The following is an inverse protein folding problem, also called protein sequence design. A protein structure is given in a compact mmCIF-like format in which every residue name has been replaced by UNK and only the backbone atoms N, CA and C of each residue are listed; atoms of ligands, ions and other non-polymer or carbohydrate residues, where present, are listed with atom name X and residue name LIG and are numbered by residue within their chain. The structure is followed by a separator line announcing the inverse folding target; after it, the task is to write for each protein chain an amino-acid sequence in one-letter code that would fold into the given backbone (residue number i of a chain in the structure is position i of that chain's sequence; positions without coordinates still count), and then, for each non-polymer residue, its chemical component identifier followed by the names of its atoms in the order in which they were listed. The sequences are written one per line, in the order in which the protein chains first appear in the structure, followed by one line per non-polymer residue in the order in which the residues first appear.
data_IF_521551617305
#
_entry.id   IF_521551617305
#
_cell.length_a   1.000
_cell.length_b   1.000
_cell.length_c   1.000
_cell.angle_alpha   90.00
_cell.angle_beta   90.00
_cell.angle_gamma   90.00
#
_symmetry.space_group_name_H-M   'P 1'
#
loop_
_entity.id
_entity.type
_entity.pdbx_description
1 polymer ?
#
# COMPACT_ATOMS: atom_id res chain seq x y z
N UNK A 1 -13.97 -24.05 -35.12
CA UNK A 1 -14.07 -22.42 -34.60
C UNK A 1 -13.16 -22.43 -32.91
N UNK A 2 -12.56 -23.56 -32.78
CA UNK A 2 -11.82 -23.12 -31.35
C UNK A 2 -10.73 -22.43 -31.48
N UNK A 3 -9.94 -21.96 -32.90
CA UNK A 3 -8.70 -21.33 -32.80
C UNK A 3 -8.68 -19.82 -32.20
N UNK A 4 -10.01 -19.33 -33.06
CA UNK A 4 -10.31 -17.49 -32.63
C UNK A 4 -10.21 -17.64 -31.20
N UNK A 5 -11.05 -18.41 -30.44
CA UNK A 5 -11.52 -18.26 -29.06
C UNK A 5 -10.10 -17.79 -28.10
N UNK A 6 -9.52 -19.08 -28.31
CA UNK A 6 -7.55 -18.99 -27.84
C UNK A 6 -7.02 -17.85 -28.21
N UNK A 7 -6.84 -17.27 -29.47
CA UNK A 7 -6.63 -15.72 -29.89
C UNK A 7 -6.87 -14.97 -29.35
N UNK A 8 -8.46 -14.41 -29.02
CA UNK A 8 -9.38 -13.54 -27.93
C UNK A 8 -8.88 -13.64 -26.92
N UNK A 9 -8.59 -14.75 -26.24
CA UNK A 9 -8.30 -14.78 -24.69
C UNK A 9 -6.70 -14.47 -24.11
N UNK A 10 -6.03 -14.85 -25.68
CA UNK A 10 -4.39 -14.51 -25.14
C UNK A 10 -4.72 -12.65 -25.30
N UNK A 11 -5.20 -12.21 -26.47
CA UNK A 11 -5.07 -10.81 -26.75
C UNK A 11 -5.75 -10.01 -25.53
N UNK A 12 -6.64 -10.47 -25.36
CA UNK A 12 -7.59 -9.64 -23.86
C UNK A 12 -6.55 -10.27 -22.46
N UNK A 13 -5.87 -11.23 -22.18
CA UNK A 13 -4.73 -11.31 -21.47
C UNK A 13 -3.64 -10.29 -21.55
N UNK A 14 -3.06 -10.23 -22.67
CA UNK A 14 -1.85 -9.30 -22.68
C UNK A 14 -2.01 -7.76 -22.48
N UNK A 15 -3.37 -7.66 -22.79
CA UNK A 15 -3.78 -6.26 -22.92
C UNK A 15 -4.48 -6.16 -21.12
N UNK A 16 -4.97 -6.92 -20.44
CA UNK A 16 -5.11 -6.70 -19.11
C UNK A 16 -3.84 -6.64 -18.52
N UNK A 17 -2.43 -7.45 -18.98
CA UNK A 17 -0.61 -7.54 -18.19
C UNK A 17 -0.92 -5.91 -18.50
N UNK A 18 -0.57 -5.39 -20.31
CA UNK A 18 -0.69 -4.00 -20.34
C UNK A 18 -1.09 -3.22 -19.53
N UNK A 19 -2.27 -3.31 -19.53
CA UNK A 19 -3.09 -2.40 -17.98
C UNK A 19 -2.62 -2.18 -16.73
N UNK A 20 -2.51 -3.58 -16.30
CA UNK A 20 -2.07 -3.26 -15.04
C UNK A 20 -0.84 -3.29 -14.76
N UNK A 21 0.18 -3.34 -15.77
CA UNK A 21 1.82 -2.98 -16.09
C UNK A 21 1.88 -1.93 -15.81
N UNK A 22 0.93 -1.10 -16.76
CA UNK A 22 1.22 0.28 -16.82
C UNK A 22 0.90 0.86 -15.59
N UNK A 23 -0.11 0.47 -14.69
CA UNK A 23 -0.93 0.93 -13.80
C UNK A 23 0.01 0.61 -12.34
N UNK A 24 0.84 -0.78 -12.61
CA UNK A 24 2.01 -0.70 -11.48
C UNK A 24 3.55 -0.21 -11.71
N UNK A 25 3.48 0.42 -12.55
CA UNK A 25 5.20 0.74 -13.30
C UNK A 25 5.37 1.90 -11.99
N UNK A 26 5.16 2.45 -11.05
CA UNK A 26 5.53 2.79 -10.22
C UNK A 26 6.46 1.79 -9.36
N UNK A 27 6.37 0.63 -9.18
CA UNK A 27 7.11 -0.47 -8.56
C UNK A 27 8.05 -0.59 -9.15
N UNK A 28 8.21 -0.20 -10.63
CA UNK A 28 9.72 -0.25 -10.75
C UNK A 28 10.49 0.27 -10.18
N UNK A 29 10.94 1.63 -9.16
CA UNK A 29 11.53 2.72 -8.59
C UNK A 29 11.67 1.61 -7.95
N UNK A 30 10.81 0.71 -7.15
CA UNK A 30 10.76 0.08 -5.64
C UNK A 30 11.74 -1.50 -6.28
N UNK A 31 12.09 -1.75 -7.81
CA UNK A 31 12.66 -3.16 -7.89
C UNK A 31 13.92 -3.12 -7.71
N UNK A 32 14.69 -1.74 -7.47
CA UNK A 32 16.20 -2.22 -6.84
C UNK A 32 15.93 -2.37 -5.28
N UNK A 33 15.10 -2.02 -4.80
CA UNK A 33 15.19 -2.70 -3.47
C UNK A 33 14.56 -4.15 -3.08
N UNK A 34 13.55 -4.60 -4.34
CA UNK A 34 12.94 -5.60 -3.51
C UNK A 34 13.85 -7.11 -4.81
N UNK A 35 13.96 -6.94 -5.74
CA UNK A 35 14.97 -7.63 -6.63
C UNK A 35 15.64 -7.95 -6.21
N UNK A 36 16.79 -7.71 -4.90
CA UNK A 36 17.84 -8.06 -4.65
C UNK A 36 18.14 -9.45 -4.24
N UNK A 37 19.45 -10.22 -4.33
CA UNK A 37 19.85 -11.28 -4.30
C UNK A 37 19.56 -11.86 -2.49
N UNK A 38 20.22 -10.59 -1.81
CA UNK A 38 20.21 -10.23 -0.79
C UNK A 38 18.90 -9.50 -0.08
N UNK A 39 17.70 -9.77 0.38
CA UNK A 39 16.91 -8.84 0.55
C UNK A 39 17.42 -8.08 1.73
N UNK A 40 17.22 -7.08 2.07
CA UNK A 40 17.33 -6.07 3.16
C UNK A 40 16.48 -6.52 4.59
N UNK A 41 17.09 -6.26 5.54
CA UNK A 41 16.21 -6.60 6.76
C UNK A 41 15.03 -5.78 7.19
N UNK A 42 14.32 -6.15 8.01
CA UNK A 42 12.67 -5.72 8.24
C UNK A 42 12.97 -3.85 8.73
N UNK A 43 12.78 -3.29 8.39
CA UNK A 43 13.51 -1.93 9.20
C UNK A 43 11.79 -2.10 10.74
N UNK A 44 12.57 -0.84 12.01
CA UNK A 44 11.77 -1.19 12.73
C UNK A 44 11.15 0.35 12.86
N UNK A 45 10.50 0.43 14.02
CA UNK A 45 9.92 1.90 14.38
C UNK A 45 10.76 3.29 14.59
N UNK A 46 11.98 2.63 15.22
CA UNK A 46 13.05 3.65 15.61
C UNK A 46 13.98 3.70 14.61
N UNK A 47 14.26 3.28 13.22
CA UNK A 47 15.01 3.42 12.54
C UNK A 47 14.09 4.39 11.81
N UNK A 48 12.95 4.65 11.44
CA UNK A 48 12.52 5.57 10.80
C UNK A 48 12.42 6.56 11.55
N UNK A 49 11.86 6.92 13.09
CA UNK A 49 12.08 8.16 13.66
C UNK A 49 13.95 8.28 13.46
N UNK A 50 14.36 7.95 13.37
CA UNK A 50 15.81 8.20 13.16
C UNK A 50 16.39 8.59 11.65
N UNK A 51 15.85 8.03 10.74
CA UNK A 51 15.31 8.81 9.37
C UNK A 51 14.47 10.02 9.78
N UNK A 52 13.44 10.26 9.94
CA UNK A 52 12.88 11.73 10.15
C UNK A 52 13.84 12.50 10.47
N UNK A 53 14.66 12.11 11.83
CA UNK A 53 15.38 13.00 12.84
C UNK A 53 17.12 13.65 11.78
N UNK A 54 17.05 12.49 10.49
CA UNK A 54 18.49 12.80 10.02
C UNK A 54 18.34 13.66 8.90
N UNK A 55 16.94 13.39 8.33
CA UNK A 55 16.57 14.15 7.14
C UNK A 55 15.06 15.29 7.29
N UNK A 56 15.75 16.86 7.27
CA UNK A 56 14.81 17.62 7.27
C UNK A 56 13.79 17.44 5.91
N UNK A 57 14.38 17.13 5.06
CA UNK A 57 13.37 17.47 3.94
C UNK A 57 12.55 16.28 3.01
N UNK A 58 13.03 14.99 3.53
CA UNK A 58 11.91 14.06 3.13
C UNK A 58 11.20 13.43 4.35
N UNK A 59 12.10 13.81 5.50
CA UNK A 59 11.29 12.81 7.26
C UNK A 59 10.30 13.41 7.09
N UNK A 60 9.48 14.73 7.46
CA UNK A 60 8.70 15.11 7.23
C UNK A 60 7.44 14.72 6.96
N UNK A 61 7.75 14.90 5.18
CA UNK A 61 6.83 13.99 4.26
C UNK A 61 6.72 12.43 4.53
N UNK A 62 7.34 12.03 5.14
CA UNK A 62 7.58 10.45 5.68
C UNK A 62 6.52 10.12 6.64
N UNK A 63 6.67 11.14 7.75
CA UNK A 63 5.62 11.23 9.06
C UNK A 63 4.58 11.23 8.75
N UNK A 64 4.00 12.46 8.06
CA UNK A 64 2.39 12.42 7.42
C UNK A 64 2.44 11.41 6.71
N UNK A 65 3.27 10.90 5.83
CA UNK A 65 2.84 9.45 5.00
C UNK A 65 2.39 8.21 5.64
N UNK A 66 3.36 8.41 6.61
CA UNK A 66 3.21 7.40 8.08
C UNK A 66 1.52 7.60 8.93
N UNK A 67 1.14 8.90 9.36
CA UNK A 67 0.10 9.06 9.91
C UNK A 67 -1.13 8.52 9.18
N UNK A 68 -0.83 9.24 7.70
CA UNK A 68 -1.76 8.96 6.36
C UNK A 68 -2.35 7.25 6.85
N UNK A 69 -1.37 6.72 6.95
CA UNK A 69 -1.23 4.89 6.94
C UNK A 69 -2.23 4.58 8.20
N UNK A 70 -2.12 5.08 8.99
CA UNK A 70 -2.62 4.68 10.26
C UNK A 70 -4.39 5.17 10.15
N UNK A 71 -4.66 6.48 9.22
CA UNK A 71 -5.99 6.90 9.01
C UNK A 71 -7.02 5.31 8.20
N UNK A 72 -6.00 4.88 7.13
CA UNK A 72 -6.16 3.92 6.43
C UNK A 72 -6.69 2.64 7.13
N UNK A 73 -5.65 2.22 7.78
CA UNK A 73 -5.61 1.06 8.88
C UNK A 73 -7.02 1.16 9.98
N UNK A 74 -7.17 2.56 10.45
CA UNK A 74 -8.01 2.71 11.33
C UNK A 74 -9.39 2.75 10.78
N UNK A 75 -9.47 3.18 9.41
CA UNK A 75 -10.69 3.28 8.88
C UNK A 75 -11.07 1.35 8.30
N UNK A 76 -10.09 1.14 7.67
CA UNK A 76 -9.92 -0.98 7.30
C UNK A 76 -10.17 -1.39 8.72
N UNK A 77 -10.50 -1.36 9.74
CA UNK A 77 -10.60 -2.22 11.41
C UNK A 77 -12.01 -1.66 11.32
N UNK A 78 -12.23 -0.09 11.07
CA UNK A 78 -14.24 0.37 11.47
C UNK A 78 -14.68 -0.37 10.38
N UNK A 79 -14.41 -0.18 9.00
CA UNK A 79 -14.99 -0.82 8.38
C UNK A 79 -15.34 -2.15 7.67
N UNK A 80 -14.50 -2.98 8.80
CA UNK A 80 -14.36 -4.33 8.61
C UNK A 80 -15.39 -4.79 9.80
N UNK A 81 -15.06 -4.25 10.97
CA UNK A 81 -16.46 -4.40 11.95
C UNK A 81 -17.25 -4.47 12.11
N UNK A 82 -17.54 -2.73 11.26
CA UNK A 82 -19.15 -2.65 11.58
C UNK A 82 -19.83 -3.68 9.99
N UNK A 83 -19.33 -3.56 9.10
CA UNK A 83 -20.18 -4.47 8.12
C UNK A 83 -20.17 -5.83 8.42
N UNK A 84 -19.00 -6.79 8.90
CA UNK A 84 -19.02 -7.78 9.29
C UNK A 84 -20.09 -7.87 11.04
N UNK A 85 -20.58 -6.84 11.61
CA UNK A 85 -21.39 -6.74 12.17
C UNK A 85 -22.87 -6.97 12.30
N UNK A 86 -22.89 -5.93 10.74
CA UNK A 86 -24.20 -6.19 10.14
C UNK A 86 -24.63 -7.20 9.70
N UNK A 87 -23.91 -7.68 8.86
CA UNK A 87 -23.80 -8.92 8.14
C UNK A 87 -24.00 -9.90 8.96
N UNK A 88 -23.51 -10.34 10.20
CA UNK A 88 -24.17 -11.33 11.51
C UNK A 88 -25.08 -11.08 12.00
N UNK A 89 -25.62 -9.53 12.29
CA UNK A 89 -26.56 -9.06 12.52
C UNK A 89 -28.06 -9.95 11.85
N UNK A 90 -28.09 -9.71 10.63
CA UNK A 90 -29.22 -10.42 9.78
C UNK A 90 -28.98 -11.64 8.68
N UNK A 91 -27.87 -11.92 8.50
CA UNK A 91 -27.29 -13.41 7.90
C UNK A 91 -27.38 -14.38 9.25
N UNK A 92 -26.82 -14.45 9.97
CA UNK A 92 -26.13 -15.51 11.34
C UNK A 92 -25.55 -16.33 10.24
N UNK A 93 -24.79 -16.01 9.42
CA UNK A 93 -23.94 -16.84 8.80
C UNK A 93 -22.34 -16.58 8.41
N UNK A 94 -21.72 -17.46 9.29
CA UNK A 94 -20.05 -17.27 8.88
C UNK A 94 -19.63 -16.56 7.63
N UNK A 95 -20.10 -17.60 6.92
CA UNK A 95 -19.31 -17.10 5.48
C UNK A 95 -19.71 -15.64 4.98
N UNK A 96 -21.02 -14.96 5.26
CA UNK A 96 -21.44 -14.04 4.87
C UNK A 96 -20.64 -12.92 5.66
N UNK A 97 -20.45 -13.36 7.29
CA UNK A 97 -20.29 -11.98 7.65
C UNK A 97 -18.85 -12.17 7.47
N UNK A 98 -18.01 -13.32 7.65
CA UNK A 98 -16.36 -13.70 6.44
C UNK A 98 -16.04 -12.44 5.41
N UNK A 99 -16.93 -12.61 4.46
CA UNK A 99 -16.99 -12.18 3.22
C UNK A 99 -17.19 -10.81 3.63
N UNK A 100 -18.53 -10.00 4.16
CA UNK A 100 -18.61 -8.58 4.02
C UNK A 100 -17.09 -8.11 5.44
N UNK A 101 -16.58 -8.19 6.21
CA UNK A 101 -15.55 -8.33 7.03
C UNK A 101 -14.45 -7.63 6.01
N UNK A 102 -13.90 -8.96 4.99
CA UNK A 102 -13.29 -8.26 4.29
C UNK A 102 -13.44 -7.05 3.24
N UNK A 103 -14.58 -7.17 2.59
CA UNK A 103 -14.99 -5.95 2.26
C UNK A 103 -15.15 -4.92 2.64
N UNK A 104 -16.01 -4.79 3.96
CA UNK A 104 -15.64 -3.55 5.10
C UNK A 104 -14.41 -3.29 5.55
N UNK A 105 -12.91 -4.50 5.49
CA UNK A 105 -11.67 -3.67 5.81
C UNK A 105 -11.54 -2.94 4.22
N UNK A 106 -11.70 -3.70 3.11
CA UNK A 106 -11.12 -2.67 1.59
C UNK A 106 -11.45 -1.53 1.46
N UNK A 107 -12.91 -1.39 1.69
CA UNK A 107 -13.59 0.29 1.75
C UNK A 107 -13.28 0.92 2.88
N UNK A 108 -13.46 0.36 4.13
CA UNK A 108 -12.86 1.01 5.37
C UNK A 108 -11.40 1.90 4.79
N UNK A 109 -10.53 0.56 4.03
CA UNK A 109 -9.37 1.34 4.11
C UNK A 109 -9.00 2.66 2.80
N UNK A 110 -9.86 2.31 2.15
CA UNK A 110 -10.06 3.12 1.06
C UNK A 110 -10.37 4.64 1.31
N UNK A 111 -11.48 4.82 1.68
CA UNK A 111 -12.22 5.75 2.48
C UNK A 111 -11.21 6.30 3.93
N UNK A 112 -10.36 5.66 4.63
CA UNK A 112 -9.19 6.17 5.49
C UNK A 112 -8.24 7.21 4.56
N UNK A 113 -7.75 6.38 3.32
CA UNK A 113 -6.81 6.85 2.52
C UNK A 113 -7.32 8.32 1.86
N UNK A 114 -8.35 8.70 1.76
CA UNK A 114 -9.10 9.43 1.15
C UNK A 114 -9.34 10.75 1.91
N UNK A 115 -9.56 10.04 3.72
CA UNK A 115 -10.07 11.21 4.25
C UNK A 115 -8.46 11.51 5.00
N UNK A 116 -7.18 10.63 4.79
CA UNK A 116 -6.00 11.15 4.83
C UNK A 116 -5.71 12.21 4.31
N UNK A 117 -5.78 11.93 2.82
CA UNK A 117 -5.63 12.84 1.41
C UNK A 117 -5.94 13.87 1.98
N UNK A 118 -7.39 14.21 2.56
CA UNK A 118 -8.20 15.54 2.07
C UNK A 118 -7.53 16.50 3.66
N UNK A 119 -6.88 15.68 4.68
CA UNK A 119 -6.86 16.54 5.98
C UNK A 119 -5.54 16.77 5.97
N UNK A 120 -4.32 15.79 5.49
CA UNK A 120 -3.15 16.05 6.06
C UNK A 120 -2.62 16.58 4.42
N UNK A 121 -3.23 16.87 3.44
CA UNK A 121 -3.02 17.47 2.02
C UNK A 121 -2.21 16.77 1.11
N UNK A 122 -2.12 15.46 1.60
CA UNK A 122 -0.80 14.42 0.48
C UNK A 122 -0.79 14.63 -0.95
N UNK A 123 -1.35 14.75 -1.36
CA UNK A 123 -1.57 15.89 -2.96
C UNK A 123 -0.51 16.93 -3.24
N UNK A 124 -0.12 17.51 -2.29
CA UNK A 124 0.61 18.69 -1.94
C UNK A 124 2.43 18.02 -1.94
N UNK A 125 2.75 16.52 -1.39
CA UNK A 125 3.88 16.08 -0.70
C UNK A 125 3.85 15.18 -1.59
N UNK A 126 5.45 14.83 -1.90
CA UNK A 126 6.21 13.72 -2.79
C UNK A 126 6.34 12.35 -1.50
N UNK A 127 5.21 11.76 -1.46
CA UNK A 127 5.72 10.24 0.09
C UNK A 127 6.29 9.32 -1.38
N UNK A 128 6.17 9.64 -2.10
CA UNK A 128 7.17 8.55 -2.96
C UNK A 128 8.32 9.01 -2.81
N UNK A 129 8.96 10.41 -3.10
CA UNK A 129 10.06 10.21 -3.69
C UNK A 129 10.84 10.34 -1.74
N UNK A 130 9.87 10.64 -0.32
CA UNK A 130 10.35 10.14 0.92
C UNK A 130 10.71 9.12 0.99
N UNK A 131 9.71 7.90 0.40
CA UNK A 131 9.30 6.42 0.61
C UNK A 131 11.04 6.06 0.34
N UNK A 132 11.10 6.64 -1.22
CA UNK A 132 12.51 5.63 -1.58
C UNK A 132 14.17 6.31 -1.52
N UNK A 133 13.68 7.96 -0.93
CA UNK A 133 14.82 8.23 0.08
C UNK A 133 14.89 7.69 1.85
N UNK A 134 14.36 6.98 2.04
CA UNK A 134 14.09 6.28 3.16
C UNK A 134 14.65 4.75 2.74
N UNK A 135 14.16 4.74 1.92
CA UNK A 135 14.83 3.04 1.46
C UNK A 135 16.06 3.17 1.12
N UNK A 136 16.56 4.23 0.24
CA UNK A 136 18.28 4.29 0.20
C UNK A 136 19.16 4.28 1.29
N UNK A 137 18.51 5.40 2.47
CA UNK A 137 19.16 5.87 3.58
C UNK A 137 19.22 3.89 4.27
N UNK A 138 18.29 3.74 4.57
CA UNK A 138 18.34 2.26 5.15
C UNK A 138 19.19 1.21 4.48
N UNK A 139 19.15 1.59 3.03
CA UNK A 139 20.50 0.53 2.24
C UNK A 139 21.86 0.62 2.95
N UNK A 140 22.08 2.12 2.81
CA UNK A 140 23.37 2.92 3.02
C UNK A 140 23.47 2.19 4.59
N UNK A 141 22.99 2.43 5.85
CA UNK A 141 23.05 2.34 7.18
C UNK A 141 23.28 0.26 7.19
N UNK A 142 22.38 -0.53 6.42
CA UNK A 142 22.26 -1.65 6.66
C UNK A 142 24.04 -2.76 5.98
N UNK A 143 24.28 -1.33 4.76
CA UNK A 143 25.57 -2.07 3.83
C UNK A 143 26.69 -1.55 4.74
N UNK A 144 26.40 -0.60 5.80
CA UNK A 144 27.51 0.03 6.98
C UNK A 144 28.30 1.11 6.73
N UNK A 145 27.84 2.24 5.63
CA UNK A 145 28.31 3.37 4.92
C UNK A 145 27.48 4.48 5.34
N UNK A 146 28.16 4.32 6.89
CA UNK A 146 27.56 5.69 7.53
C UNK A 146 28.06 6.83 7.04
#
# INVERSE_FOLDING_TARGET
MAGDSQSFFRKHWEGYKEFWGERFSFLDNYSRFIKRDKPLPSWSASDVEEFIASDPVHGPTLKTAREAAQFGLTGSIIGAVSTAGVAWKYSRSLHGAGLSFLAGGVFGWTFGQEIANHWMQLYRLDTMAAQVKFMEWWENKCDGRS
#
